data_IF_463008171108
#
_entry.id   IF_463008171108
#
_cell.length_a   1.000
_cell.length_b   1.000
_cell.length_c   1.000
_cell.angle_alpha   90.00
_cell.angle_beta   90.00
_cell.angle_gamma   90.00
#
_symmetry.space_group_name_H-M   'P 1'
#
loop_
_entity.id
_entity.type
_entity.pdbx_description
1 polymer ?
#
# COMPACT_ATOMS: atom_id res chain seq x y z
N UNK A 1 -8.77 -15.49 -28.75
CA UNK A 1 -8.15 -16.52 -28.33
C UNK A 1 -8.06 -16.93 -26.95
N UNK A 2 -8.24 -18.35 -27.24
CA UNK A 2 -8.08 -18.87 -25.50
C UNK A 2 -6.79 -19.21 -25.33
N UNK A 3 -6.85 -18.64 -23.96
CA UNK A 3 -5.14 -18.73 -23.24
C UNK A 3 -4.86 -19.85 -23.27
N UNK A 4 -4.03 -20.45 -23.86
CA UNK A 4 -3.13 -21.70 -23.41
C UNK A 4 -2.89 -21.77 -22.13
N UNK A 5 -2.91 -23.45 -22.22
CA UNK A 5 -3.19 -24.29 -20.77
C UNK A 5 -1.59 -23.85 -20.13
N UNK A 6 -0.47 -23.88 -21.04
CA UNK A 6 0.60 -23.66 -20.10
C UNK A 6 0.66 -22.17 -19.88
N UNK A 7 0.30 -21.36 -20.24
CA UNK A 7 0.45 -19.92 -19.18
C UNK A 7 -0.67 -20.26 -18.26
N UNK A 8 -1.26 -20.94 -17.91
CA UNK A 8 -2.31 -21.01 -16.64
C UNK A 8 -1.42 -21.62 -15.95
N UNK A 9 -0.37 -22.75 -16.02
CA UNK A 9 0.40 -23.77 -15.52
C UNK A 9 1.52 -22.60 -15.07
N UNK A 10 1.99 -22.22 -15.98
CA UNK A 10 2.90 -20.59 -15.42
C UNK A 10 2.67 -19.97 -14.47
N UNK A 11 1.94 -19.33 -14.85
CA UNK A 11 0.48 -18.76 -13.78
C UNK A 11 0.97 -19.11 -12.19
N UNK A 12 -0.22 -20.30 -12.18
CA UNK A 12 -0.22 -20.78 -10.96
C UNK A 12 1.23 -21.25 -10.10
N UNK A 13 2.14 -21.64 -10.61
CA UNK A 13 3.63 -21.90 -10.51
C UNK A 13 4.34 -20.56 -9.73
N UNK A 14 4.09 -19.32 -10.37
CA UNK A 14 4.43 -17.94 -10.08
C UNK A 14 3.45 -17.48 -8.62
N UNK A 15 2.26 -18.05 -8.79
CA UNK A 15 1.76 -17.66 -7.23
C UNK A 15 1.43 -18.80 -6.42
N UNK A 16 2.10 -19.81 -6.56
CA UNK A 16 2.56 -20.57 -5.10
C UNK A 16 4.07 -20.06 -4.91
N UNK A 17 4.41 -19.59 -5.68
CA UNK A 17 6.19 -19.17 -5.26
C UNK A 17 5.65 -17.51 -4.56
N UNK A 18 4.96 -16.88 -4.79
CA UNK A 18 4.80 -15.85 -4.26
C UNK A 18 4.30 -15.70 -3.25
N UNK A 19 3.13 -16.37 -3.10
CA UNK A 19 2.56 -17.09 -1.79
C UNK A 19 3.54 -17.50 -0.81
N UNK A 20 4.45 -18.37 -1.04
CA UNK A 20 5.44 -19.15 -0.30
C UNK A 20 6.38 -17.95 -0.01
N UNK A 21 6.79 -17.17 -0.52
CA UNK A 21 7.42 -16.17 -0.30
C UNK A 21 7.25 -15.36 0.69
N UNK A 22 5.73 -14.45 0.54
CA UNK A 22 5.28 -13.49 1.72
C UNK A 22 5.21 -14.65 3.41
N UNK A 23 4.91 -16.28 2.89
CA UNK A 23 5.25 -16.67 4.26
C UNK A 23 6.59 -16.46 5.15
N UNK A 24 7.21 -16.69 4.04
CA UNK A 24 9.02 -17.01 4.29
C UNK A 24 9.83 -15.68 4.95
N UNK A 25 8.80 -14.47 4.29
CA UNK A 25 8.90 -13.02 4.78
C UNK A 25 8.36 -13.06 6.35
N UNK A 26 6.89 -13.25 6.44
CA UNK A 26 6.85 -13.12 7.89
C UNK A 26 7.26 -14.33 9.19
N UNK A 27 7.37 -14.86 8.33
CA UNK A 27 8.22 -16.07 9.28
C UNK A 27 9.54 -15.99 9.71
N UNK A 28 10.39 -15.67 8.73
CA UNK A 28 12.11 -15.52 8.51
C UNK A 28 12.41 -14.12 8.64
N UNK A 29 11.19 -13.06 8.98
CA UNK A 29 12.16 -11.62 8.53
C UNK A 29 12.94 -11.62 7.12
N UNK A 30 12.48 -10.39 6.68
CA UNK A 30 13.05 -10.28 4.98
C UNK A 30 14.38 -10.27 4.74
N UNK A 31 15.02 -9.96 5.43
CA UNK A 31 16.62 -10.57 5.43
C UNK A 31 16.75 -11.61 4.94
N UNK A 32 16.29 -12.83 6.01
CA UNK A 32 16.62 -13.84 5.79
C UNK A 32 16.33 -15.15 5.40
N UNK A 33 15.21 -14.47 4.37
CA UNK A 33 14.34 -15.64 3.32
C UNK A 33 15.48 -15.61 2.25
N UNK A 34 15.29 -17.09 1.76
CA UNK A 34 16.59 -17.91 1.13
C UNK A 34 15.37 -18.02 -0.37
N UNK A 35 16.05 -18.35 -1.38
CA UNK A 35 15.18 -19.16 -2.66
C UNK A 35 14.65 -20.76 -1.94
N UNK A 36 15.95 -21.61 -1.38
CA UNK A 36 16.31 -22.58 -0.73
C UNK A 36 14.30 -22.81 -0.06
N UNK A 37 14.16 -21.97 1.44
CA UNK A 37 12.95 -21.80 2.11
C UNK A 37 12.07 -21.65 1.02
N UNK A 38 11.77 -20.77 0.24
CA UNK A 38 10.93 -20.57 -0.89
C UNK A 38 10.45 -22.11 -1.33
N UNK A 39 11.66 -23.15 -1.68
CA UNK A 39 11.09 -23.62 -2.90
C UNK A 39 10.72 -25.00 -1.59
N UNK A 40 10.87 -24.90 -0.41
CA UNK A 40 10.24 -25.76 0.61
C UNK A 40 8.97 -25.43 1.29
N UNK A 41 8.52 -24.34 1.20
CA UNK A 41 7.12 -24.04 1.47
C UNK A 41 6.64 -23.81 0.16
N UNK A 42 6.62 -23.48 -1.26
CA UNK A 42 5.96 -23.27 -2.36
C UNK A 42 5.90 -24.99 -3.02
N UNK A 43 6.64 -25.54 -2.59
CA UNK A 43 6.55 -26.93 -3.45
C UNK A 43 7.26 -27.12 -4.48
N UNK A 44 7.53 -25.86 -5.14
CA UNK A 44 8.40 -25.94 -6.11
C UNK A 44 10.13 -25.69 -6.28
N UNK A 45 10.41 -26.58 -7.11
CA UNK A 45 12.03 -26.97 -6.90
C UNK A 45 12.93 -25.60 -7.28
N UNK A 46 13.70 -25.39 -6.14
CA UNK A 46 14.73 -24.87 -6.60
C UNK A 46 15.10 -24.05 -7.87
N UNK A 47 15.23 -25.16 -8.94
CA UNK A 47 15.45 -25.08 -10.43
C UNK A 47 14.10 -24.49 -11.09
N UNK A 48 13.18 -24.68 -10.63
CA UNK A 48 12.05 -23.81 -11.43
C UNK A 48 11.93 -22.97 -10.86
N UNK A 49 12.18 -22.33 -9.80
CA UNK A 49 12.20 -20.63 -9.27
C UNK A 49 12.97 -19.97 -10.27
N UNK A 50 14.45 -20.38 -10.20
CA UNK A 50 15.40 -19.77 -11.25
C UNK A 50 14.99 -20.04 -12.93
N UNK A 51 13.95 -20.64 -13.29
CA UNK A 51 13.12 -20.42 -14.31
C UNK A 51 11.94 -19.18 -15.11
N UNK A 52 11.70 -18.84 -13.45
CA UNK A 52 10.73 -17.31 -13.24
C UNK A 52 11.73 -16.01 -12.73
N UNK A 53 12.28 -16.95 -11.75
CA UNK A 53 13.30 -15.36 -11.31
C UNK A 53 14.11 -16.27 -11.09
N UNK A 54 15.41 -14.91 -11.23
CA UNK A 54 16.42 -14.96 -11.26
C UNK A 54 17.58 -14.45 -9.96
N UNK A 55 16.88 -14.38 -8.77
CA UNK A 55 17.23 -14.35 -7.67
C UNK A 55 15.98 -13.83 -6.69
N UNK A 56 16.02 -13.56 -4.70
CA UNK A 56 14.84 -13.81 -4.32
C UNK A 56 14.63 -11.98 -4.15
N UNK A 57 15.68 -10.93 -4.69
CA UNK A 57 14.96 -9.90 -4.52
C UNK A 57 13.60 -10.00 -5.64
N UNK A 58 13.90 -10.28 -7.07
CA UNK A 58 13.53 -10.24 -7.59
C UNK A 58 11.96 -11.23 -7.60
N UNK A 59 11.71 -11.77 -6.70
CA UNK A 59 10.44 -12.42 -6.47
C UNK A 59 9.82 -11.29 -5.52
N UNK A 60 10.77 -11.13 -4.27
CA UNK A 60 9.81 -10.42 -3.44
C UNK A 60 9.34 -9.17 -3.94
N UNK A 61 10.35 -8.18 -5.15
CA UNK A 61 9.99 -7.29 -6.14
C UNK A 61 8.58 -7.29 -6.92
N UNK A 62 8.21 -8.68 -7.45
CA UNK A 62 6.76 -8.91 -7.84
C UNK A 62 5.95 -8.80 -6.83
N UNK A 63 6.14 -9.98 -6.16
CA UNK A 63 5.16 -9.47 -4.70
C UNK A 63 4.67 -8.60 -4.32
N UNK A 64 5.70 -7.50 -3.93
CA UNK A 64 5.30 -6.31 -3.60
C UNK A 64 4.54 -5.42 -4.43
N UNK A 65 5.07 -5.48 -5.82
CA UNK A 65 4.18 -4.71 -6.91
C UNK A 65 3.11 -5.22 -7.28
N UNK A 66 2.37 -6.48 -7.36
CA UNK A 66 1.40 -7.09 -6.83
C UNK A 66 0.20 -6.78 -5.95
N UNK A 67 1.10 -6.46 -4.99
CA UNK A 67 0.55 -5.93 -3.33
C UNK A 67 0.06 -4.56 -3.57
N UNK A 68 1.18 -3.67 -4.05
CA UNK A 68 0.58 -2.33 -4.38
C UNK A 68 -0.45 -2.11 -5.35
N UNK A 69 -0.55 -2.87 -6.54
CA UNK A 69 -1.01 -3.17 -7.31
C UNK A 69 -3.08 -3.14 -6.98
N UNK A 70 -2.89 -4.45 -6.27
CA UNK A 70 -3.81 -4.52 -5.30
C UNK A 70 -4.92 -3.71 -4.59
N UNK A 71 -3.85 -3.29 -3.44
CA UNK A 71 -4.11 -2.52 -2.42
C UNK A 71 -4.47 -0.89 -3.02
N UNK A 72 -3.74 -0.51 -4.07
CA UNK A 72 -4.50 0.72 -4.78
C UNK A 72 -5.61 0.63 -5.31
N UNK A 73 -6.15 -0.75 -5.97
CA UNK A 73 -7.30 -0.71 -6.65
C UNK A 73 -8.53 -1.07 -5.62
N UNK A 74 -8.29 -1.88 -4.41
CA UNK A 74 -9.03 -1.83 -3.27
C UNK A 74 -9.47 -0.06 -2.73
N UNK A 75 -8.55 0.82 -3.02
CA UNK A 75 -8.91 1.71 -2.21
C UNK A 75 -9.49 3.03 -3.02
N UNK A 76 -9.03 2.52 -4.45
CA UNK A 76 -10.02 3.32 -5.31
C UNK A 76 -11.54 3.02 -5.41
N UNK A 77 -11.85 1.54 -5.27
CA UNK A 77 -12.92 0.82 -5.18
C UNK A 77 -13.95 1.29 -3.56
N UNK A 78 -13.09 1.77 -2.88
CA UNK A 78 -13.20 2.09 -1.27
C UNK A 78 -14.10 3.63 -1.84
N UNK A 79 -13.02 4.13 -2.05
CA UNK A 79 -13.20 6.15 -2.54
C UNK A 79 -14.80 5.87 -3.68
N UNK A 80 -14.98 5.54 -4.62
CA UNK A 80 -15.68 5.19 -5.22
C UNK A 80 -17.20 4.60 -4.71
N UNK A 81 -17.15 3.23 -4.42
CA UNK A 81 -18.19 3.18 -3.09
C UNK A 81 -18.99 3.29 -2.43
N UNK A 82 -18.56 4.49 -1.80
CA UNK A 82 -18.42 5.22 -0.70
C UNK A 82 -19.00 7.45 -0.71
N UNK A 83 -19.36 6.85 -2.23
CA UNK A 83 -19.76 8.25 -2.38
C UNK A 83 -20.45 9.13 -1.56
N UNK A 84 -21.63 8.85 -1.12
CA UNK A 84 -22.40 9.50 -0.20
C UNK A 84 -21.67 10.03 1.10
N UNK A 85 -20.44 9.35 1.73
CA UNK A 85 -20.27 9.41 3.18
C UNK A 85 -19.40 11.26 2.81
N UNK A 86 -19.30 11.56 4.34
CA UNK A 86 -18.98 13.02 4.43
C UNK A 86 -17.15 12.82 4.20
N UNK A 87 -16.61 13.68 4.15
CA UNK A 87 -14.93 13.92 4.31
C UNK A 87 -14.85 13.30 5.49
N UNK A 88 -15.62 13.97 7.18
CA UNK A 88 -15.61 13.06 8.02
C UNK A 88 -15.69 12.04 8.24
N UNK A 89 -16.54 11.08 7.55
CA UNK A 89 -16.17 10.00 7.63
C UNK A 89 -15.35 9.11 6.32
N UNK A 90 -15.36 9.89 5.46
CA UNK A 90 -14.42 8.77 4.11
C UNK A 90 -12.97 8.99 4.94
N UNK A 91 -12.74 10.22 5.62
CA UNK A 91 -11.31 9.61 5.84
C UNK A 91 -10.81 8.88 7.30
N UNK A 92 -11.64 8.77 7.90
CA UNK A 92 -11.65 8.02 9.12
C UNK A 92 -11.43 6.55 8.45
N UNK A 93 -12.60 6.35 7.69
CA UNK A 93 -12.77 4.91 6.99
C UNK A 93 -11.27 4.53 6.33
N UNK A 94 -10.77 5.55 5.57
CA UNK A 94 -9.78 5.43 4.23
C UNK A 94 -8.48 5.09 5.64
N UNK A 95 -8.17 5.63 6.88
CA UNK A 95 -7.35 5.38 7.44
C UNK A 95 -7.19 3.66 8.23
N UNK A 96 -8.61 3.57 8.59
CA UNK A 96 -8.50 2.23 9.16
C UNK A 96 -8.48 1.19 7.91
N UNK A 97 -8.78 1.52 6.85
CA UNK A 97 -8.48 0.64 6.03
C UNK A 97 -7.02 0.56 5.64
N UNK A 98 -6.38 1.51 5.56
CA UNK A 98 -4.37 1.31 5.22
C UNK A 98 -4.00 0.66 6.58
N UNK A 99 -4.06 0.75 7.84
CA UNK A 99 -3.87 0.05 9.01
C UNK A 99 -4.16 -1.60 8.71
N UNK A 100 -5.53 -2.00 8.39
CA UNK A 100 -5.86 -3.18 8.12
C UNK A 100 -5.49 -3.84 7.40
N UNK A 101 -4.77 -3.28 6.47
CA UNK A 101 -4.33 -4.06 4.74
C UNK A 101 -2.64 -3.86 5.44
N UNK A 102 -1.91 -2.99 6.64
CA UNK A 102 -0.65 -3.60 6.72
C UNK A 102 -0.66 -4.26 7.66
N UNK A 103 -1.32 -4.83 8.40
CA UNK A 103 -1.51 -6.23 9.37
C UNK A 103 -2.22 -7.41 8.65
N UNK A 104 -2.66 -7.17 7.55
CA UNK A 104 -3.98 -8.14 7.48
C UNK A 104 -2.81 -9.29 6.72
N UNK A 105 -1.45 -9.24 6.08
CA UNK A 105 -0.72 -10.38 5.62
C UNK A 105 0.12 -11.30 6.42
N UNK A 106 0.03 -11.47 7.73
CA UNK A 106 0.49 -12.04 8.47
C UNK A 106 2.43 -11.56 9.05
N UNK A 107 2.18 -10.20 8.86
CA UNK A 107 3.53 -9.44 9.63
C UNK A 107 4.46 -9.02 8.07
N UNK A 108 4.05 -9.60 6.42
CA UNK A 108 4.97 -9.08 5.72
C UNK A 108 5.10 -7.77 5.05
N UNK A 109 4.47 -6.79 5.46
CA UNK A 109 3.95 -5.69 5.40
C UNK A 109 5.04 -5.26 6.44
N UNK A 110 4.61 -5.36 7.38
CA UNK A 110 5.69 -5.39 8.90
C UNK A 110 7.01 -5.53 8.44
N UNK A 111 7.15 -6.36 8.15
CA UNK A 111 8.57 -6.38 7.58
C UNK A 111 9.39 -5.89 6.75
N UNK A 112 8.37 -6.02 5.38
CA UNK A 112 8.99 -4.87 4.52
C UNK A 112 9.33 -3.07 4.97
N UNK A 113 8.09 -2.76 5.91
CA UNK A 113 8.23 -1.58 6.30
C UNK A 113 9.75 -1.09 7.25
N UNK A 114 9.68 -1.96 7.93
CA UNK A 114 11.34 -2.05 8.66
C UNK A 114 11.92 -1.71 8.11
N UNK A 115 12.50 -2.15 6.66
CA UNK A 115 13.10 -1.85 5.83
C UNK A 115 13.31 -1.22 4.57
N UNK A 116 11.72 -0.19 4.78
CA UNK A 116 11.68 0.57 4.01
C UNK A 116 12.61 1.72 3.24
N UNK A 117 13.80 2.26 3.46
CA UNK A 117 14.49 2.78 3.23
C UNK A 117 15.40 2.21 1.99
N UNK A 118 15.29 0.79 1.97
CA UNK A 118 15.45 0.21 0.84
C UNK A 118 14.84 -0.26 0.01
N UNK A 119 13.37 0.17 -0.14
CA UNK A 119 12.68 -0.33 -1.29
C UNK A 119 11.44 0.89 -1.40
N UNK A 120 12.07 2.07 -0.86
CA UNK A 120 11.48 3.45 -1.19
C UNK A 120 11.17 4.09 -2.43
N UNK A 121 12.00 3.44 -3.58
CA UNK A 121 12.60 4.00 -4.75
C UNK A 121 12.12 3.04 -5.54
N UNK A 122 11.15 1.92 -5.31
CA UNK A 122 11.14 0.59 -6.12
C UNK A 122 9.92 0.79 -7.07
N UNK A 123 9.81 -0.02 -7.98
CA UNK A 123 8.44 0.55 -8.93
C UNK A 123 7.11 0.42 -7.88
N UNK A 124 7.48 -1.00 -7.25
CA UNK A 124 5.99 -0.81 -6.26
C UNK A 124 5.60 -0.02 -5.53
N UNK A 125 6.75 1.11 -4.85
CA UNK A 125 6.18 1.88 -3.78
C UNK A 125 5.56 3.37 -4.86
N UNK A 126 6.30 3.92 -6.23
CA UNK A 126 5.68 4.20 -7.10
C UNK A 126 4.55 3.65 -7.57
N UNK A 127 4.07 2.83 -8.03
CA UNK A 127 3.05 2.28 -8.06
C UNK A 127 1.82 2.47 -6.89
N UNK A 128 2.08 2.26 -5.93
CA UNK A 128 1.00 2.53 -4.78
C UNK A 128 0.98 4.14 -4.23
N UNK A 129 1.96 5.20 -4.46
CA UNK A 129 2.26 6.37 -4.45
C UNK A 129 1.22 6.92 -5.65
N UNK A 130 1.33 6.12 -6.51
CA UNK A 130 0.52 6.89 -7.63
C UNK A 130 -1.38 6.28 -7.41
N UNK A 131 -1.65 5.43 -7.39
CA UNK A 131 -2.86 4.93 -6.92
C UNK A 131 -3.32 6.17 -5.47
N UNK A 132 -2.47 6.22 -4.02
CA UNK A 132 -2.77 7.09 -3.16
C UNK A 132 -3.53 8.75 -3.96
N UNK A 133 -2.35 9.06 -4.74
CA UNK A 133 -2.70 10.48 -4.98
C UNK A 133 -3.85 9.95 -6.65
N UNK A 134 -4.25 9.41 -7.09
CA UNK A 134 -5.15 9.74 -7.88
C UNK A 134 -6.62 9.40 -6.89
N UNK A 135 -6.24 8.51 -6.32
CA UNK A 135 -7.66 8.47 -4.63
C UNK A 135 -7.60 10.22 -4.10
N UNK A 136 -6.94 10.46 -3.78
CA UNK A 136 -6.74 11.84 -2.84
C UNK A 136 -7.16 12.75 -3.76
N UNK A 137 -6.58 12.71 -5.41
CA UNK A 137 -7.73 13.83 -6.28
C UNK A 137 -8.82 13.62 -6.32
N UNK A 138 -9.23 12.62 -6.65
CA UNK A 138 -10.77 12.33 -6.74
C UNK A 138 -11.46 12.83 -5.48
N UNK A 139 -10.89 11.93 -4.46
CA UNK A 139 -11.70 12.04 -2.91
C UNK A 139 -11.86 13.72 -2.54
N UNK A 140 -10.80 14.40 -2.78
CA UNK A 140 -11.08 16.14 -2.52
C UNK A 140 -11.33 16.92 -3.47
N UNK A 141 -11.30 16.38 -4.82
CA UNK A 141 -12.17 16.87 -6.23
C UNK A 141 -13.70 17.00 -6.03
N UNK A 142 -14.01 16.10 -5.65
CA UNK A 142 -16.09 15.79 -4.84
C UNK A 142 -15.98 17.24 -3.67
N UNK A 143 -15.85 17.01 -3.12
CA UNK A 143 -15.61 18.29 -1.60
C UNK A 143 -15.31 19.68 -2.16
N UNK A 144 -14.00 19.71 -3.01
CA UNK A 144 -13.41 20.80 -3.44
C UNK A 144 -13.56 21.45 -4.52
N UNK A 145 -14.69 21.25 -4.98
CA UNK A 145 -14.87 21.26 -6.70
C UNK A 145 -14.23 22.59 -7.70
N UNK A 146 -13.92 23.74 -6.46
CA UNK A 146 -13.81 25.11 -6.93
C UNK A 146 -12.16 24.99 -6.44
N UNK A 147 -11.75 24.59 -6.08
CA UNK A 147 -10.02 24.46 -5.95
C UNK A 147 -9.61 24.16 -7.41
N UNK A 148 -8.32 24.95 -7.71
CA UNK A 148 -8.04 24.73 -9.05
C UNK A 148 -6.95 22.98 -8.61
N UNK A 149 -6.39 22.75 -10.01
CA UNK A 149 -6.24 21.67 -9.86
C UNK A 149 -4.37 21.35 -9.19
N UNK A 150 -3.74 22.50 -9.57
CA UNK A 150 -2.38 22.64 -8.46
C UNK A 150 -2.71 22.76 -7.44
N UNK A 151 -4.01 23.25 -6.30
CA UNK A 151 -4.10 23.51 -5.18
C UNK A 151 -4.25 21.65 -4.63
N UNK A 152 -5.29 21.00 -5.55
CA UNK A 152 -5.82 19.47 -5.36
C UNK A 152 -4.49 18.78 -5.11
N UNK A 153 -3.30 19.05 -6.11
CA UNK A 153 -2.19 18.40 -6.32
C UNK A 153 -1.35 18.77 -5.20
N UNK A 154 -1.45 19.64 -4.78
CA UNK A 154 -0.37 20.03 -3.36
C UNK A 154 -1.07 19.60 -2.23
N UNK A 155 -2.14 19.70 -2.05
CA UNK A 155 -2.66 18.89 -0.69
C UNK A 155 -2.84 17.76 -1.02
N UNK A 156 -3.37 17.12 -1.96
CA UNK A 156 -2.90 16.02 -1.62
C UNK A 156 -1.48 14.71 -1.52
N UNK A 157 -0.89 15.73 -2.49
CA UNK A 157 0.63 15.58 -2.02
C UNK A 157 0.79 15.68 -0.49
N UNK A 158 1.10 16.73 0.33
CA UNK A 158 1.30 16.38 1.84
C UNK A 158 0.26 15.66 2.70
N UNK A 159 -1.43 15.87 2.25
CA UNK A 159 -1.95 14.71 2.79
C UNK A 159 -1.22 13.82 2.91
N UNK A 160 -1.06 12.79 1.77
CA UNK A 160 -0.70 11.16 1.35
C UNK A 160 0.08 11.19 2.34
N UNK A 161 1.37 11.91 2.05
CA UNK A 161 3.02 11.97 2.38
C UNK A 161 2.83 11.83 3.94
N UNK A 162 2.50 12.84 4.68
CA UNK A 162 2.27 13.29 6.29
C UNK A 162 1.75 11.79 6.42
N UNK A 163 0.57 11.49 6.33
CA UNK A 163 -0.32 9.84 6.77
C UNK A 163 0.24 9.24 6.51
N UNK A 164 0.98 8.81 5.02
CA UNK A 164 1.61 7.39 4.79
C UNK A 164 2.91 6.53 5.51
N UNK A 165 3.59 7.96 5.81
CA UNK A 165 5.03 8.11 6.77
C UNK A 165 4.73 8.02 8.32
N UNK A 166 3.79 8.52 8.38
CA UNK A 166 3.32 8.33 9.86
C UNK A 166 2.79 7.44 10.44
N UNK A 167 1.71 6.33 9.61
CA UNK A 167 1.25 5.20 9.41
C UNK A 167 2.21 3.93 9.23
N UNK A 168 3.20 4.33 8.24
CA UNK A 168 4.22 3.60 8.27
C UNK A 168 4.85 3.07 9.22
N UNK A 169 5.54 4.66 10.08
CA UNK A 169 6.71 4.21 11.18
C UNK A 169 5.75 3.77 12.35
N UNK A 170 4.21 3.89 12.30
CA UNK A 170 3.47 3.57 13.75
C UNK A 170 3.36 1.79 13.70
N UNK A 171 3.39 1.38 12.56
CA UNK A 171 3.30 0.06 12.01
C UNK A 171 4.33 -0.73 11.76
N UNK A 172 5.53 -0.46 11.61
CA UNK A 172 6.76 -1.08 11.58
C UNK A 172 7.68 -0.49 13.29
N UNK A 173 7.07 0.36 14.26
CA UNK A 173 7.73 0.33 15.51
C UNK A 173 6.95 -0.10 16.58
N UNK A 174 6.87 -1.16 17.67
CA UNK A 174 6.20 -0.93 18.88
C UNK A 174 5.95 -0.15 20.04
N UNK A 175 6.81 0.87 20.02
CA UNK A 175 7.24 1.83 21.15
C UNK A 175 6.14 3.10 20.61
N UNK A 176 4.71 3.16 20.79
CA UNK A 176 4.55 4.62 21.00
C UNK A 176 3.69 4.93 22.18
N UNK A 177 3.90 6.62 22.28
CA UNK A 177 3.20 7.11 22.88
C UNK A 177 1.33 7.49 23.22
N UNK A 178 0.84 6.54 22.05
CA UNK A 178 -0.73 7.01 21.56
C UNK A 178 -1.03 5.66 21.30
N UNK A 179 -2.18 4.97 21.20
CA UNK A 179 -2.52 4.27 20.80
C UNK A 179 -3.06 4.55 18.76
N UNK A 180 -3.56 3.33 18.27
CA UNK A 180 -3.83 3.78 17.17
C UNK A 180 -4.91 4.37 16.69
N UNK A 181 -5.87 4.37 17.67
CA UNK A 181 -7.31 4.82 17.61
C UNK A 181 -7.11 6.40 18.01
N UNK A 182 -6.22 6.77 18.98
CA UNK A 182 -5.43 8.01 19.02
C UNK A 182 -4.59 8.48 17.73
N UNK A 183 -4.08 7.91 16.92
CA UNK A 183 -3.25 8.34 16.20
C UNK A 183 -4.58 8.71 14.71
N UNK A 184 -5.20 8.19 14.47
CA UNK A 184 -6.00 7.77 13.27
C UNK A 184 -6.98 9.05 13.76
N UNK A 185 -7.54 9.51 15.16
CA UNK A 185 -8.08 10.59 14.92
C UNK A 185 -7.67 11.55 15.07
N UNK A 186 -6.10 12.07 15.49
CA UNK A 186 -5.30 13.16 15.40
C UNK A 186 -4.84 13.24 13.55
N UNK A 187 -4.54 12.16 13.15
CA UNK A 187 -4.26 12.40 11.62
C UNK A 187 -5.94 12.80 10.78
N UNK A 188 -6.84 12.30 11.04
CA UNK A 188 -8.27 12.79 10.45
C UNK A 188 -8.45 14.34 10.93
N UNK A 189 -8.58 14.80 12.15
CA UNK A 189 -8.63 16.22 12.67
C UNK A 189 -7.21 17.24 11.98
N UNK A 190 -5.87 16.73 11.25
CA UNK A 190 -5.09 17.73 10.98
C UNK A 190 -5.28 17.38 9.52
N UNK A 191 -6.07 16.49 8.55
CA UNK A 191 -5.88 16.17 7.34
C UNK A 191 -7.29 17.05 7.37
N UNK A 192 -8.55 17.12 8.25
CA UNK A 192 -9.91 18.10 7.91
C UNK A 192 -9.40 19.14 7.86
N UNK A 193 -8.04 19.70 9.17
CA UNK A 193 -8.22 21.41 9.73
C UNK A 193 -7.43 21.95 7.96
N UNK A 194 -5.98 21.13 7.63
CA UNK A 194 -5.43 21.44 6.79
C UNK A 194 -6.23 21.32 5.34
N UNK A 195 -7.31 20.77 5.11
CA UNK A 195 -8.22 21.09 3.85
C UNK A 195 -9.13 22.26 4.40
N UNK A 196 -9.55 22.57 5.10
CA UNK A 196 -10.51 23.67 5.14
C UNK A 196 -9.39 25.51 4.97
N UNK A 197 -8.33 25.00 5.47
CA UNK A 197 -7.50 26.27 5.85
C UNK A 197 -7.65 26.52 3.92
N UNK A 198 -7.83 26.22 3.09
CA UNK A 198 -7.83 26.55 1.89
C UNK A 198 -9.04 26.81 0.96
N UNK A 199 -10.22 26.30 1.71
CA UNK A 199 -11.91 26.67 0.99
C UNK A 199 -12.14 28.00 1.68
N UNK A 200 -11.40 28.45 2.26
CA UNK A 200 -11.74 30.55 1.80
C UNK A 200 -11.16 31.16 0.66
N UNK A 201 -12.55 31.96 -0.27
CA UNK A 201 -11.97 32.44 -1.61
C UNK A 201 -10.99 33.63 -0.76
N UNK A 202 -9.99 33.62 -1.52
CA UNK A 202 -9.02 34.48 -1.56
C UNK A 202 -9.87 36.16 -1.15
N UNK A 203 -9.55 36.54 -0.22
CA UNK A 203 -10.25 37.94 -0.43
C UNK A 203 -8.85 38.83 -1.49
N UNK A 204 -9.62 39.68 -1.79
CA UNK A 204 -9.31 40.33 -3.35
C UNK A 204 -8.03 41.37 -3.07
#
# INVERSE_FOLDING_TARGET
MRKQPQQQRARNVVDSILEATQLCVAEYGLINVTTPKISEKSGVSVGSIYQYFGNKEEIIQELLSRKSEQLGLALKQIAISQEELSLEEIIPLSLQFGFDMMKADGGFFIEVLKHWHGYNNSEAAKVLEKHFYEVGLYVFSRFFNHWSFEVLKNKSFVIINSTLFTMMRYVSHNNFLISEQQLKKELTLMILAYLEQGASPNPL
#
